data_IF_838132214484
#
_entry.id   IF_838132214484
#
_cell.length_a   1.000
_cell.length_b   1.000
_cell.length_c   1.000
_cell.angle_alpha   90.00
_cell.angle_beta   90.00
_cell.angle_gamma   90.00
#
_symmetry.space_group_name_H-M   'P 1'
#
loop_
_entity.id
_entity.type
_entity.pdbx_description
1 polymer ?
#
# COMPACT_ATOMS: atom_id res chain seq x y z
N UNK A 1 8.48 -37.17 -27.46
CA UNK A 1 8.60 -36.32 -26.44
C UNK A 1 9.53 -34.76 -26.68
N UNK A 2 10.16 -34.90 -27.55
CA UNK A 2 10.60 -33.83 -27.55
C UNK A 2 9.68 -32.92 -28.13
N UNK A 3 9.23 -33.51 -29.51
CA UNK A 3 8.63 -32.73 -30.44
C UNK A 3 7.20 -32.45 -29.98
N UNK A 4 6.56 -33.02 -28.70
CA UNK A 4 5.27 -33.07 -28.33
C UNK A 4 5.25 -32.14 -27.40
N UNK A 5 6.27 -31.74 -26.80
CA UNK A 5 6.89 -30.51 -26.10
C UNK A 5 7.19 -29.57 -26.66
N UNK A 6 7.77 -29.44 -27.86
CA UNK A 6 7.80 -27.87 -28.54
C UNK A 6 6.51 -27.65 -29.35
N UNK A 7 5.89 -28.62 -29.75
CA UNK A 7 4.20 -28.16 -29.95
C UNK A 7 3.64 -27.69 -29.36
N UNK A 8 3.54 -27.89 -27.82
CA UNK A 8 2.72 -27.91 -26.49
C UNK A 8 3.26 -26.02 -26.48
N UNK A 9 4.25 -25.70 -26.31
CA UNK A 9 5.33 -24.69 -26.18
C UNK A 9 4.82 -23.54 -27.41
N UNK A 10 4.80 -24.16 -28.82
CA UNK A 10 3.32 -22.88 -29.40
C UNK A 10 2.14 -22.39 -29.27
N UNK A 11 1.40 -23.67 -28.85
CA UNK A 11 0.21 -23.47 -28.43
C UNK A 11 -0.07 -22.64 -26.96
N UNK A 12 0.80 -22.74 -26.29
CA UNK A 12 1.24 -21.84 -25.03
C UNK A 12 1.47 -20.38 -25.49
N UNK A 13 2.41 -20.63 -26.19
CA UNK A 13 2.65 -19.04 -26.73
C UNK A 13 1.72 -18.34 -27.77
N UNK A 14 1.20 -18.80 -28.17
CA UNK A 14 -0.39 -17.89 -28.89
C UNK A 14 -1.16 -18.14 -28.07
N UNK A 15 -1.47 -18.65 -27.04
CA UNK A 15 -2.38 -18.47 -26.15
C UNK A 15 -2.12 -17.19 -25.15
N UNK A 16 -1.14 -17.26 -24.22
CA UNK A 16 -0.78 -16.61 -23.39
C UNK A 16 0.03 -15.00 -24.02
N UNK A 17 -0.60 -14.66 -24.99
CA UNK A 17 0.26 -13.25 -25.32
C UNK A 17 0.48 -12.41 -24.11
N UNK A 18 1.39 -11.61 -23.97
CA UNK A 18 1.87 -10.30 -23.56
C UNK A 18 1.32 -8.84 -24.38
N UNK A 19 0.75 -7.71 -22.96
CA UNK A 19 0.13 -6.66 -23.69
C UNK A 19 1.09 -5.49 -22.41
N UNK A 20 0.89 -4.46 -23.04
CA UNK A 20 0.94 -3.29 -21.65
C UNK A 20 0.08 -2.76 -22.24
N UNK A 21 -0.95 -2.94 -20.78
CA UNK A 21 -2.12 -2.06 -21.01
C UNK A 21 -2.11 -0.65 -20.81
N UNK A 22 -1.28 -0.32 -20.16
CA UNK A 22 -1.31 1.26 -19.86
C UNK A 22 0.36 1.83 -19.79
N UNK A 23 0.93 2.70 -20.73
CA UNK A 23 2.53 3.04 -20.58
C UNK A 23 2.69 3.22 -18.91
N UNK A 24 4.22 2.30 -19.00
CA UNK A 24 4.78 2.28 -17.84
C UNK A 24 4.65 1.43 -16.99
N UNK A 25 3.16 0.62 -17.14
CA UNK A 25 2.63 -0.85 -16.45
C UNK A 25 3.74 -1.54 -16.83
N UNK A 26 3.89 -3.14 -15.69
CA UNK A 26 4.30 -4.02 -16.17
C UNK A 26 3.52 -4.47 -17.62
N UNK A 27 4.00 -5.68 -18.05
CA UNK A 27 3.37 -6.44 -19.39
C UNK A 27 2.44 -7.92 -18.30
N UNK A 28 1.22 -7.93 -19.13
CA UNK A 28 0.07 -8.53 -18.60
C UNK A 28 -0.17 -9.28 -19.38
N UNK A 29 -1.60 -10.21 -19.23
CA UNK A 29 -2.44 -10.93 -19.89
C UNK A 29 -3.10 -9.84 -21.35
N UNK A 30 -2.43 -10.33 -22.75
CA UNK A 30 -3.37 -9.60 -23.58
C UNK A 30 -4.77 -9.82 -23.56
N UNK A 31 -5.55 -11.15 -23.46
CA UNK A 31 -6.86 -11.88 -23.55
C UNK A 31 -6.57 -12.90 -22.35
N UNK A 32 -7.79 -12.60 -21.61
CA UNK A 32 -7.66 -13.98 -20.50
C UNK A 32 -8.02 -14.95 -20.71
N UNK A 33 -6.77 -16.18 -20.80
CA UNK A 33 -7.09 -17.66 -21.71
C UNK A 33 -8.63 -18.10 -20.64
N UNK A 34 -9.35 -19.24 -21.09
CA UNK A 34 -10.39 -19.54 -20.63
C UNK A 34 -9.71 -20.56 -19.02
N UNK A 35 -8.71 -21.24 -19.37
CA UNK A 35 -8.07 -22.41 -18.51
C UNK A 35 -8.18 -21.47 -16.98
N UNK A 36 -7.82 -19.93 -17.24
CA UNK A 36 -6.99 -18.99 -16.17
C UNK A 36 -8.31 -18.10 -15.29
N UNK A 37 -9.94 -17.80 -15.90
CA UNK A 37 -10.41 -17.92 -15.51
C UNK A 37 -11.43 -18.50 -14.14
N UNK A 38 -11.92 -17.36 -13.11
CA UNK A 38 -12.58 -18.14 -12.13
C UNK A 38 -13.59 -19.42 -12.16
N UNK A 39 -13.18 -20.15 -11.41
CA UNK A 39 -13.96 -21.41 -11.58
C UNK A 39 -15.67 -21.14 -11.10
N UNK A 40 -16.76 -21.22 -12.16
CA UNK A 40 -17.96 -21.30 -11.52
C UNK A 40 -18.16 -21.30 -10.20
N UNK A 41 -17.84 -22.21 -9.30
CA UNK A 41 -17.92 -22.32 -7.62
C UNK A 41 -17.14 -21.35 -6.92
N UNK A 42 -16.13 -20.72 -7.20
CA UNK A 42 -15.29 -19.75 -6.96
C UNK A 42 -15.99 -18.14 -7.11
N UNK A 43 -16.46 -18.26 -8.38
CA UNK A 43 -17.04 -16.98 -9.14
C UNK A 43 -18.09 -16.69 -7.88
N UNK A 44 -19.31 -18.00 -7.61
CA UNK A 44 -20.58 -17.64 -7.55
C UNK A 44 -19.49 -17.48 -5.49
N UNK A 45 -18.81 -17.76 -5.11
CA UNK A 45 -18.93 -17.88 -3.68
C UNK A 45 -18.10 -16.42 -3.17
N UNK A 46 -17.25 -15.95 -3.83
CA UNK A 46 -16.51 -14.54 -4.35
C UNK A 46 -17.92 -13.13 -4.35
N UNK A 47 -19.03 -13.67 -5.64
CA UNK A 47 -19.58 -12.82 -5.69
C UNK A 47 -21.23 -12.85 -4.91
N UNK A 48 -21.19 -14.51 -4.18
CA UNK A 48 -22.22 -14.14 -2.96
C UNK A 48 -21.81 -13.61 -1.95
N UNK A 49 -20.54 -13.51 -1.67
CA UNK A 49 -20.05 -13.02 -0.24
C UNK A 49 -20.10 -11.92 -0.37
N UNK A 50 -19.46 -11.00 -1.80
CA UNK A 50 -19.41 -9.71 -2.23
C UNK A 50 -21.07 -9.14 -2.41
N UNK A 51 -21.81 -9.52 -2.87
CA UNK A 51 -22.65 -8.89 -3.23
C UNK A 51 -23.97 -9.45 -1.43
N UNK A 52 -23.71 -10.01 -0.69
CA UNK A 52 -24.23 -10.51 0.35
C UNK A 52 -23.45 -9.47 1.03
N UNK A 53 -22.30 -9.00 1.00
CA UNK A 53 -21.94 -7.82 2.26
C UNK A 53 -22.49 -6.45 1.41
N UNK A 54 -22.26 -6.70 -0.01
CA UNK A 54 -22.29 -5.09 -0.33
C UNK A 54 -23.95 -4.40 -0.11
N UNK A 55 -24.95 -5.83 -0.50
CA UNK A 55 -26.30 -5.88 -0.02
C UNK A 55 -26.97 -5.15 1.27
N UNK A 56 -26.37 -5.80 2.43
CA UNK A 56 -26.20 -5.78 3.80
C UNK A 56 -25.59 -4.75 4.21
N UNK A 57 -24.74 -3.83 3.07
CA UNK A 57 -23.95 -2.91 3.40
C UNK A 57 -25.01 -1.54 2.97
N UNK A 58 -25.26 -1.44 1.63
CA UNK A 58 -26.06 -0.54 1.10
C UNK A 58 -27.20 -0.69 1.79
N UNK A 59 -27.74 -1.83 2.59
CA UNK A 59 -29.62 -1.20 2.98
C UNK A 59 -28.95 -0.71 4.25
N UNK A 60 -27.57 -1.27 4.58
CA UNK A 60 -27.25 -0.23 6.57
C UNK A 60 -26.36 1.07 6.60
N UNK A 61 -26.11 1.14 5.22
CA UNK A 61 -25.20 2.82 5.38
C UNK A 61 -26.13 3.52 4.57
N UNK A 62 -27.19 3.92 4.64
CA UNK A 62 -27.98 5.40 4.13
C UNK A 62 -27.12 6.43 3.89
N UNK A 63 -25.77 6.71 4.61
CA UNK A 63 -25.19 7.71 4.63
C UNK A 63 -23.56 8.24 4.43
N UNK A 64 -23.34 6.53 4.21
CA UNK A 64 -21.81 6.73 3.13
C UNK A 64 -21.60 7.82 2.04
N UNK A 65 -22.82 7.45 1.49
CA UNK A 65 -22.74 8.99 0.07
C UNK A 65 -23.71 10.13 0.47
N UNK A 66 -24.37 10.33 1.57
CA UNK A 66 -25.01 11.34 1.71
C UNK A 66 -24.88 12.23 3.21
N UNK A 67 -23.96 11.67 3.72
CA UNK A 67 -23.06 12.88 4.98
C UNK A 67 -21.93 13.51 4.24
N UNK A 68 -22.57 14.89 4.41
CA UNK A 68 -21.73 15.69 3.30
C UNK A 68 -20.09 16.06 4.24
N UNK A 69 -21.06 16.06 5.73
CA UNK A 69 -19.53 16.49 6.84
C UNK A 69 -19.84 15.28 8.20
N UNK A 70 -18.07 15.26 8.39
CA UNK A 70 -18.43 14.20 10.17
C UNK A 70 -18.23 15.29 10.82
N UNK A 71 -19.17 15.56 12.18
CA UNK A 71 -18.99 16.24 13.48
C UNK A 71 -17.83 16.14 14.03
N UNK A 72 -17.11 15.13 14.25
CA UNK A 72 -16.20 14.55 15.56
C UNK A 72 -15.64 13.00 14.66
N UNK A 73 -14.43 13.42 15.09
CA UNK A 73 -13.39 11.74 14.47
C UNK A 73 -13.90 10.86 14.82
N UNK A 74 -14.94 10.93 16.45
CA UNK A 74 -15.44 9.54 16.33
C UNK A 74 -16.67 8.91 15.40
N UNK A 75 -16.85 10.02 14.47
CA UNK A 75 -18.14 9.65 14.28
C UNK A 75 -17.72 8.43 12.48
N UNK A 76 -16.79 8.52 12.27
CA UNK A 76 -16.14 7.73 11.35
C UNK A 76 -15.92 6.24 11.94
N UNK A 77 -16.55 6.05 13.06
CA UNK A 77 -16.98 4.65 13.67
C UNK A 77 -17.87 4.14 13.22
N UNK A 78 -19.04 4.86 12.84
CA UNK A 78 -20.57 4.86 12.32
C UNK A 78 -19.94 3.84 11.11
N UNK A 79 -19.20 3.67 10.34
CA UNK A 79 -18.98 3.38 8.98
C UNK A 79 -19.15 1.68 9.08
N UNK A 80 -18.47 1.69 10.50
CA UNK A 80 -18.37 -0.15 10.96
C UNK A 80 -19.65 -0.67 11.19
N UNK A 81 -20.56 -1.46 10.36
CA UNK A 81 -21.59 -2.09 10.39
C UNK A 81 -21.32 -3.01 11.57
N UNK A 82 -22.28 -3.96 12.02
CA UNK A 82 -22.46 -5.18 12.53
C UNK A 82 -21.35 -6.09 11.71
N UNK A 83 -21.34 -6.44 10.74
CA UNK A 83 -20.47 -7.32 9.90
C UNK A 83 -19.19 -7.06 9.62
N UNK A 84 -18.78 -6.33 9.91
CA UNK A 84 -17.10 -5.92 10.01
C UNK A 84 -16.92 -5.91 11.20
N UNK A 85 -17.75 -5.04 12.33
CA UNK A 85 -17.19 -4.48 13.82
C UNK A 85 -16.25 -3.48 13.97
N UNK A 86 -16.10 -2.68 14.89
CA UNK A 86 -15.33 -1.98 15.03
C UNK A 86 -14.01 -2.43 14.69
N UNK A 87 -13.05 -1.39 14.36
CA UNK A 87 -11.41 -2.39 13.82
C UNK A 87 -10.87 -1.97 15.74
N UNK A 88 -10.12 -2.76 16.20
CA UNK A 88 -9.43 -2.35 17.10
C UNK A 88 -8.30 -1.01 17.37
N UNK A 89 -8.07 -0.78 15.48
CA UNK A 89 -7.14 -0.10 15.90
C UNK A 89 -7.81 1.49 15.78
N UNK A 90 -9.19 1.54 15.95
CA UNK A 90 -10.25 3.01 16.13
C UNK A 90 -9.81 3.28 17.54
N UNK A 91 -9.48 2.57 18.43
CA UNK A 91 -9.06 3.28 19.59
C UNK A 91 -8.00 3.74 19.90
N UNK A 92 -6.80 3.21 19.15
CA UNK A 92 -5.61 4.00 19.35
C UNK A 92 -5.21 4.19 17.80
N UNK A 93 -5.61 5.06 17.02
CA UNK A 93 -5.38 5.60 15.73
C UNK A 93 -4.00 6.82 16.30
N UNK A 94 -4.40 7.55 17.37
CA UNK A 94 -3.40 8.59 17.68
C UNK A 94 -2.12 7.98 18.54
N UNK A 95 -2.52 7.05 18.98
CA UNK A 95 -1.40 6.72 19.88
C UNK A 95 -0.12 6.58 18.82
N UNK A 96 1.32 7.11 19.51
CA UNK A 96 2.66 7.16 18.57
C UNK A 96 3.42 5.58 18.66
N UNK A 97 2.49 4.60 19.39
CA UNK A 97 3.34 3.90 19.87
C UNK A 97 2.96 2.70 18.90
N UNK A 98 1.43 3.23 18.11
CA UNK A 98 0.77 2.31 17.43
C UNK A 98 1.25 2.41 16.20
N UNK A 99 1.26 3.86 16.17
CA UNK A 99 1.52 4.51 14.78
C UNK A 99 3.04 3.73 14.15
N UNK A 100 4.03 4.28 15.32
CA UNK A 100 5.85 3.68 14.89
C UNK A 100 5.13 1.89 14.24
N UNK A 101 4.66 1.11 14.96
CA UNK A 101 4.58 0.00 15.24
C UNK A 101 3.49 -0.65 13.94
N UNK A 102 2.74 0.20 13.28
CA UNK A 102 2.60 -0.13 11.52
C UNK A 102 3.46 0.00 10.73
N UNK A 103 4.29 0.93 10.98
CA UNK A 103 5.97 0.97 9.91
C UNK A 103 6.72 -0.51 10.01
N UNK A 104 6.02 -1.60 10.68
CA UNK A 104 7.19 -2.65 11.00
C UNK A 104 6.49 -4.05 10.63
N UNK A 105 4.90 -3.66 11.25
CA UNK A 105 4.43 -5.13 11.62
C UNK A 105 2.71 -4.84 11.02
N UNK A 106 2.48 -4.04 10.04
CA UNK A 106 1.12 -4.05 9.51
C UNK A 106 1.34 -4.11 8.06
N UNK A 107 0.19 -3.25 7.39
CA UNK A 107 -0.03 -3.31 6.04
C UNK A 107 1.19 -2.92 4.97
N UNK A 108 2.05 -1.76 5.43
CA UNK A 108 2.99 -1.11 5.00
C UNK A 108 4.15 -1.36 5.32
N UNK A 109 4.88 -2.60 5.67
CA UNK A 109 6.72 -2.74 6.29
C UNK A 109 7.63 -2.77 5.49
N UNK A 110 7.45 -2.04 3.92
CA UNK A 110 8.65 -2.03 2.79
C UNK A 110 9.55 -0.56 2.93
N UNK A 111 8.83 0.01 3.68
CA UNK A 111 9.31 1.93 3.37
C UNK A 111 10.19 2.15 4.12
N UNK A 112 10.01 1.66 5.76
CA UNK A 112 11.01 1.59 6.72
C UNK A 112 12.41 1.45 6.62
N UNK A 113 13.43 2.48 6.42
CA UNK A 113 14.71 2.20 6.78
C UNK A 113 15.73 2.69 7.72
N UNK A 114 16.56 2.58 7.94
CA UNK A 114 17.44 2.98 9.22
C UNK A 114 18.41 4.17 8.28
N UNK A 115 18.07 5.23 9.12
CA UNK A 115 18.38 6.71 8.88
C UNK A 115 19.64 6.93 9.64
N UNK A 116 20.97 6.76 8.57
CA UNK A 116 22.54 7.03 8.77
C UNK A 116 22.60 8.82 8.96
N UNK A 117 22.13 9.07 7.74
CA UNK A 117 21.57 10.85 7.84
C UNK A 117 20.53 11.51 7.76
N UNK A 118 20.41 12.63 8.47
CA UNK A 118 19.50 13.77 8.05
C UNK A 118 19.42 13.87 6.61
N UNK A 119 18.46 13.20 5.49
CA UNK A 119 18.28 14.47 3.98
C UNK A 119 18.58 15.59 3.89
N UNK A 120 19.05 15.92 2.86
CA UNK A 120 19.20 17.61 2.48
C UNK A 120 17.87 18.60 2.76
N UNK A 121 16.72 17.75 2.05
CA UNK A 121 15.38 18.20 1.73
C UNK A 121 14.59 17.79 3.11
N UNK A 122 14.99 17.20 4.59
CA UNK A 122 13.91 17.17 5.16
C UNK A 122 14.91 18.04 6.47
N UNK A 123 14.11 19.08 6.61
CA UNK A 123 14.13 20.33 7.86
C UNK A 123 14.59 19.99 8.77
N UNK A 124 14.63 18.61 9.90
CA UNK A 124 15.27 18.15 10.57
C UNK A 124 16.43 18.96 11.16
N UNK A 125 16.21 19.52 12.49
CA UNK A 125 17.49 19.64 12.96
C UNK A 125 17.59 19.17 14.33
N UNK A 126 19.37 18.81 15.04
CA UNK A 126 19.47 18.11 16.24
C UNK A 126 18.55 18.52 17.20
N UNK A 127 18.60 20.24 17.52
CA UNK A 127 17.82 20.92 18.64
C UNK A 127 16.58 20.30 18.37
N UNK A 128 15.78 20.00 17.11
CA UNK A 128 14.01 19.82 17.34
C UNK A 128 14.34 18.43 18.05
N UNK A 129 14.93 17.52 17.57
CA UNK A 129 14.74 15.96 17.92
C UNK A 129 15.08 15.23 19.46
N UNK A 130 16.74 16.72 19.51
CA UNK A 130 17.02 16.28 20.98
C UNK A 130 16.17 15.79 22.07
N UNK A 131 14.81 16.22 22.39
CA UNK A 131 14.24 16.01 23.71
C UNK A 131 13.52 14.67 23.39
N UNK A 132 13.58 13.85 22.12
CA UNK A 132 13.09 12.34 21.64
C UNK A 132 14.66 11.35 21.99
N UNK A 133 15.38 11.75 21.99
CA UNK A 133 16.62 10.93 22.25
C UNK A 133 17.23 10.32 23.18
N UNK A 134 16.46 9.96 24.23
CA UNK A 134 16.14 9.66 26.36
C UNK A 134 18.05 10.51 26.20
N UNK A 135 18.53 11.37 26.10
CA UNK A 135 19.38 12.27 26.33
C UNK A 135 20.91 11.75 25.51
N UNK A 136 20.69 10.88 24.27
CA UNK A 136 21.67 10.56 23.35
C UNK A 136 21.87 11.79 22.61
N UNK A 137 22.71 12.15 22.18
CA UNK A 137 23.57 12.80 20.68
C UNK A 137 22.94 12.34 19.59
N UNK A 138 22.42 13.37 18.68
CA UNK A 138 22.35 12.99 17.12
C UNK A 138 22.83 11.61 16.64
N UNK A 139 24.58 12.10 16.72
CA UNK A 139 25.31 10.91 16.32
C UNK A 139 25.40 9.56 17.15
N UNK A 140 25.14 10.06 18.38
CA UNK A 140 24.67 8.45 19.17
C UNK A 140 23.83 7.78 18.66
N UNK A 141 22.44 8.29 18.21
CA UNK A 141 21.26 7.50 17.95
C UNK A 141 21.61 6.89 16.52
N UNK A 142 22.20 7.75 15.60
CA UNK A 142 22.93 6.96 14.27
C UNK A 142 23.55 6.01 14.52
N UNK A 143 24.62 6.28 15.38
CA UNK A 143 25.61 4.74 15.55
C UNK A 143 25.30 4.10 16.58
N UNK A 144 24.65 4.49 17.45
CA UNK A 144 23.22 3.19 18.13
C UNK A 144 22.22 2.54 17.25
N UNK A 145 22.16 2.81 16.22
CA UNK A 145 21.00 2.33 14.91
C UNK A 145 19.73 2.64 15.65
N UNK A 146 19.00 3.33 16.20
CA UNK A 146 18.44 3.84 17.18
C UNK A 146 17.13 5.13 15.84
N UNK A 147 18.06 5.78 14.95
CA UNK A 147 17.00 6.25 13.99
C UNK A 147 16.88 5.72 12.61
N UNK A 148 15.58 5.86 12.32
CA UNK A 148 14.74 5.18 11.35
C UNK A 148 13.79 6.06 10.56
N UNK A 149 13.62 6.07 9.43
CA UNK A 149 13.32 7.45 8.40
C UNK A 149 12.15 6.14 7.48
N UNK A 150 11.31 7.23 6.66
CA UNK A 150 10.45 6.78 5.57
C UNK A 150 10.16 7.96 5.05
N UNK A 151 10.48 7.56 3.51
CA UNK A 151 10.55 8.81 2.49
C UNK A 151 9.55 8.59 1.08
N UNK A 152 8.11 8.98 1.39
CA UNK A 152 7.56 8.88 0.52
C UNK A 152 7.81 9.84 -1.04
N UNK A 153 8.88 10.36 -1.39
CA UNK A 153 9.01 10.93 -2.46
C UNK A 153 7.94 10.59 -3.59
N UNK A 154 8.12 9.09 -3.72
CA UNK A 154 7.58 8.81 -4.68
C UNK A 154 6.43 9.13 -5.08
N UNK A 155 5.24 10.06 -4.15
CA UNK A 155 4.15 10.23 -4.48
C UNK A 155 4.40 11.94 -4.50
N UNK A 156 5.32 12.50 -4.60
CA UNK A 156 5.65 13.89 -5.60
C UNK A 156 5.23 14.25 -6.68
N UNK A 157 4.19 14.96 -6.96
CA UNK A 157 3.18 14.87 -7.87
C UNK A 157 2.25 14.06 -9.01
N UNK A 158 2.13 13.43 -7.81
CA UNK A 158 0.79 12.24 -8.01
C UNK A 158 -0.34 13.06 -8.15
N UNK A 159 -0.58 12.84 -9.80
CA UNK A 159 -2.40 13.17 -9.85
C UNK A 159 -3.12 12.81 -8.43
N UNK A 160 -4.22 13.94 -8.52
CA UNK A 160 -5.32 13.62 -7.66
C UNK A 160 -6.39 13.44 -8.70
N UNK A 161 -7.51 12.96 -7.97
CA UNK A 161 -9.34 13.03 -8.87
C UNK A 161 -9.63 14.47 -8.76
N UNK A 162 -9.56 15.08 -8.47
CA UNK A 162 -9.83 16.19 -8.71
C UNK A 162 -8.94 17.57 -8.11
N UNK A 163 -8.76 18.67 -9.01
CA UNK A 163 -7.84 19.81 -8.48
C UNK A 163 -8.08 20.41 -6.95
N UNK A 164 -9.16 20.02 -6.12
CA UNK A 164 -9.37 20.40 -4.90
C UNK A 164 -8.83 19.36 -3.69
N UNK A 165 -8.16 18.40 -4.52
CA UNK A 165 -7.76 17.48 -3.34
C UNK A 165 -6.13 17.35 -3.56
N UNK A 166 -5.78 16.97 -2.07
CA UNK A 166 -4.09 17.22 -1.98
C UNK A 166 -3.28 16.04 -1.80
N UNK A 167 -2.68 15.60 -2.60
CA UNK A 167 -1.51 14.23 -1.73
C UNK A 167 -0.40 15.24 -1.37
N UNK A 168 -0.26 14.09 -0.28
CA UNK A 168 1.29 14.70 0.48
C UNK A 168 2.26 13.84 -0.22
N UNK A 169 4.02 13.65 -0.04
CA UNK A 169 5.31 12.99 -0.30
C UNK A 169 5.51 13.13 0.87
N UNK A 170 5.77 12.70 1.95
CA UNK A 170 5.85 13.25 3.63
C UNK A 170 7.19 12.45 4.05
N UNK A 171 8.14 13.00 4.38
CA UNK A 171 9.40 12.32 4.87
C UNK A 171 9.43 12.05 6.65
N UNK A 172 9.12 11.03 7.25
CA UNK A 172 9.26 11.06 8.44
C UNK A 172 10.34 10.11 9.18
N UNK A 173 11.04 10.99 10.51
CA UNK A 173 11.90 10.24 11.34
C UNK A 173 11.01 9.67 12.69
N UNK A 174 11.92 8.58 13.14
CA UNK A 174 11.73 7.66 14.05
C UNK A 174 12.37 7.10 14.75
N UNK A 175 12.42 7.23 15.96
CA UNK A 175 13.28 6.73 16.92
C UNK A 175 12.84 5.46 18.20
N UNK A 176 13.93 4.24 17.85
CA UNK A 176 13.85 2.73 18.80
C UNK A 176 14.50 3.25 19.77
N UNK A 177 13.52 3.58 20.99
CA UNK A 177 13.57 3.75 22.08
C UNK A 177 14.32 3.07 23.34
N UNK A 178 14.44 3.54 24.31
CA UNK A 178 15.35 2.07 25.73
C UNK A 178 14.00 1.23 25.86
N UNK A 179 12.34 1.72 25.51
CA UNK A 179 11.23 0.86 25.90
C UNK A 179 10.86 -0.07 24.85
N UNK A 180 11.91 -0.07 23.54
CA UNK A 180 11.55 -1.33 22.83
C UNK A 180 10.71 -0.71 21.89
N UNK A 181 10.22 0.81 21.90
CA UNK A 181 9.32 1.16 20.93
C UNK A 181 9.87 2.22 19.75
N UNK A 182 9.17 1.83 18.49
CA UNK A 182 9.64 3.02 17.89
C UNK A 182 8.20 3.71 17.70
N UNK A 183 9.49 5.00 17.73
CA UNK A 183 8.07 6.32 18.07
C UNK A 183 7.86 7.13 17.47
N UNK A 184 7.28 7.80 15.88
CA UNK A 184 7.53 8.80 15.37
C UNK A 184 8.09 10.09 16.22
N UNK A 185 9.31 11.32 15.63
CA UNK A 185 9.47 12.20 16.55
C UNK A 185 9.50 13.34 15.29
N UNK A 186 9.25 13.20 14.00
CA UNK A 186 9.40 14.19 13.32
C UNK A 186 8.54 14.01 12.39
N UNK A 187 7.83 14.91 11.38
CA UNK A 187 7.10 14.25 10.09
C UNK A 187 7.40 15.81 9.35
N UNK A 188 7.92 15.93 7.94
CA UNK A 188 7.34 16.76 6.85
C UNK A 188 6.51 16.59 5.91
N UNK A 189 5.87 16.99 5.42
CA UNK A 189 4.70 16.95 4.72
C UNK A 189 4.58 16.29 3.02
N UNK A 190 5.73 17.40 2.76
CA UNK A 190 5.88 17.41 1.55
C UNK A 190 8.17 17.53 1.11
N UNK A 191 7.90 17.24 0.26
CA UNK A 191 9.89 17.00 0.11
C UNK A 191 10.54 18.31 0.25
N UNK A 192 9.72 19.39 -0.52
CA UNK A 192 10.86 20.90 -0.13
C UNK A 192 10.79 21.35 1.03
N UNK A 193 12.16 21.96 1.54
CA UNK A 193 12.04 23.15 2.28
C UNK A 193 11.64 24.13 2.08
N UNK A 194 10.69 24.49 2.74
CA UNK A 194 9.93 26.20 2.44
C UNK A 194 9.36 26.14 4.25
N UNK A 195 9.25 27.70 3.57
CA UNK A 195 8.02 28.20 5.75
C UNK A 195 6.79 27.90 5.82
N UNK A 196 6.28 27.24 4.21
CA UNK A 196 4.78 26.27 4.23
C UNK A 196 4.76 25.07 4.56
N UNK A 197 5.95 24.17 4.76
CA UNK A 197 6.38 23.09 4.88
C UNK A 197 6.96 22.80 6.66
N UNK A 198 6.70 22.99 7.00
CA UNK A 198 7.08 23.40 8.37
C UNK A 198 7.19 21.95 8.59
N UNK A 199 8.48 21.26 9.60
CA UNK A 199 8.58 20.02 10.34
C UNK A 199 7.49 20.02 11.52
N UNK A 200 6.83 19.13 11.29
CA UNK A 200 5.94 18.96 12.70
C UNK A 200 6.76 17.93 13.57
N UNK A 201 6.34 18.38 14.86
CA UNK A 201 7.23 17.36 15.99
C UNK A 201 6.42 16.84 16.56
N UNK A 202 6.65 15.62 17.99
CA UNK A 202 5.53 15.12 18.43
C UNK A 202 5.10 16.27 19.82
N UNK A 203 5.84 17.21 19.86
CA UNK A 203 5.75 18.28 20.93
C UNK A 203 4.61 19.38 20.99
N UNK A 204 4.33 18.88 19.20
CA UNK A 204 3.52 20.52 19.03
C UNK A 204 2.34 20.03 19.82
N UNK A 205 0.97 20.75 19.88
CA UNK A 205 0.07 20.78 19.96
C UNK A 205 -0.91 19.52 19.27
N UNK A 206 -1.34 18.36 20.34
CA UNK A 206 -2.25 17.51 20.28
C UNK A 206 -3.05 17.39 18.88
N UNK A 207 -3.61 18.11 18.46
CA UNK A 207 -4.38 18.49 16.92
C UNK A 207 -3.38 18.88 16.02
N UNK A 208 -2.58 19.33 15.98
CA UNK A 208 -1.19 19.52 15.14
C UNK A 208 -0.77 18.57 14.33
N UNK A 209 -0.12 17.56 15.48
CA UNK A 209 0.50 16.43 15.78
C UNK A 209 0.10 15.13 15.18
N UNK A 210 -1.29 15.00 15.45
CA UNK A 210 -2.52 14.32 14.95
C UNK A 210 -2.89 14.34 13.65
N UNK A 211 -2.60 15.49 13.20
CA UNK A 211 -3.47 15.97 11.81
C UNK A 211 -2.19 15.29 10.55
N UNK A 212 -0.93 15.78 11.32
CA UNK A 212 0.60 15.63 10.37
C UNK A 212 0.38 13.87 10.46
N UNK A 213 0.39 13.70 11.76
CA UNK A 213 0.33 11.57 11.18
C UNK A 213 -0.75 11.38 10.50
N UNK A 214 -2.07 11.72 10.17
CA UNK A 214 -3.06 11.50 9.31
C UNK A 214 -2.96 11.73 8.12
N UNK A 215 -2.01 13.14 7.53
CA UNK A 215 -1.87 13.31 6.68
C UNK A 215 -0.78 11.92 5.76
N UNK A 216 0.33 11.69 6.85
CA UNK A 216 1.06 10.70 6.49
C UNK A 216 0.32 9.44 5.91
N UNK A 217 -0.86 9.16 7.17
CA UNK A 217 -0.98 7.98 7.10
C UNK A 217 -2.09 7.60 5.64
N UNK A 218 -2.43 8.91 5.29
CA UNK A 218 -3.02 8.87 3.83
C UNK A 218 -1.83 8.94 2.71
N UNK A 219 -0.86 9.10 2.58
CA UNK A 219 0.25 8.85 1.87
C UNK A 219 0.52 7.40 1.54
N UNK A 220 0.95 7.05 3.13
CA UNK A 220 0.97 5.86 3.30
C UNK A 220 0.44 4.70 2.63
N UNK A 221 -1.14 4.89 2.49
CA UNK A 221 -1.60 4.15 2.24
C UNK A 221 -2.47 4.33 0.90
N UNK A 222 -1.84 5.60 0.23
CA UNK A 222 -1.93 5.11 -1.23
C UNK A 222 -0.68 4.47 -1.77
N UNK A 223 0.97 4.58 -0.97
CA UNK A 223 1.63 3.97 -1.63
C UNK A 223 1.48 2.09 -1.46
N UNK A 224 0.74 2.17 -0.34
CA UNK A 224 0.50 0.58 -0.04
C UNK A 224 -0.56 0.04 -1.05
N UNK A 225 -1.32 0.70 -1.41
CA UNK A 225 -2.57 -0.31 -2.66
C UNK A 225 -1.97 -0.05 -3.78
N UNK A 226 -1.46 1.02 -4.51
CA UNK A 226 -0.71 1.46 -5.46
C UNK A 226 0.47 0.38 -6.00
N UNK A 227 1.07 0.53 -5.16
CA UNK A 227 2.92 0.27 -5.11
C UNK A 227 2.98 -1.35 -4.39
N UNK A 228 3.16 -1.46 -3.30
CA UNK A 228 2.99 -2.88 -2.66
C UNK A 228 2.11 -3.60 -2.41
N UNK A 229 0.48 -3.84 -2.83
CA UNK A 229 -0.42 -3.94 -3.03
C UNK A 229 -0.63 -4.68 -4.28
N UNK A 230 -1.48 -3.69 -5.66
CA UNK A 230 -1.43 -4.16 -6.66
C UNK A 230 -0.15 -3.97 -7.51
N UNK A 231 1.06 -3.23 -7.84
CA UNK A 231 2.30 -3.11 -8.23
C UNK A 231 3.25 -4.57 -7.94
N UNK A 232 3.50 -4.67 -7.01
CA UNK A 232 4.32 -5.43 -6.43
C UNK A 232 4.12 -7.36 -6.11
N UNK A 233 2.85 -7.36 -6.25
CA UNK A 233 2.26 -8.81 -6.26
C UNK A 233 1.12 -8.84 -7.27
N UNK A 234 0.37 -7.90 -7.21
CA UNK A 234 -0.57 -8.43 -8.36
C UNK A 234 0.07 -8.44 -10.20
N UNK A 235 0.48 -7.03 -10.44
CA UNK A 235 0.69 -6.92 -11.44
C UNK A 235 2.28 -7.56 -12.30
N UNK A 236 3.13 -7.44 -11.09
CA UNK A 236 3.92 -7.77 -11.52
C UNK A 236 4.31 -9.51 -11.56
N UNK A 237 3.57 -9.86 -10.58
CA UNK A 237 3.58 -11.67 -10.54
C UNK A 237 2.73 -11.87 -11.78
N UNK A 238 1.76 -11.22 -12.65
CA UNK A 238 1.08 -11.53 -13.45
C UNK A 238 2.19 -11.80 -15.05
N UNK A 239 2.69 -10.56 -15.42
CA UNK A 239 3.52 -11.26 -15.62
C UNK A 239 4.64 -11.60 -15.74
N UNK A 240 5.17 -12.46 -14.76
CA UNK A 240 5.44 -13.68 -13.77
C UNK A 240 5.02 -15.07 -14.59
N UNK A 241 4.01 -15.28 -14.17
CA UNK A 241 2.85 -16.06 -14.81
C UNK A 241 3.05 -16.28 -16.03
N UNK A 242 2.17 -15.00 -16.74
CA UNK A 242 2.36 -15.75 -17.97
C UNK A 242 3.82 -15.72 -18.81
N UNK A 243 4.98 -15.14 -18.73
CA UNK A 243 6.07 -16.08 -18.75
C UNK A 243 6.46 -17.25 -18.60
N UNK A 244 6.08 -17.83 -17.77
CA UNK A 244 6.31 -19.36 -17.01
C UNK A 244 5.77 -20.10 -17.94
N UNK A 245 4.05 -19.72 -18.42
CA UNK A 245 3.33 -20.56 -19.26
C UNK A 245 3.88 -20.35 -20.83
N UNK A 246 4.63 -19.66 -21.06
CA UNK A 246 5.15 -19.20 -22.71
C UNK A 246 6.42 -20.11 -22.55
N UNK A 247 7.14 -20.29 -21.36
CA UNK A 247 8.42 -20.94 -21.55
C UNK A 247 8.36 -22.18 -20.63
N UNK A 248 7.59 -22.36 -20.35
CA UNK A 248 7.99 -23.65 -19.44
C UNK A 248 6.94 -24.67 -19.60
N UNK A 249 6.73 -25.69 -20.20
CA UNK A 249 5.68 -26.98 -20.77
C UNK A 249 5.15 -27.81 -19.37
N UNK A 250 3.67 -27.85 -19.15
CA UNK A 250 2.92 -28.58 -18.22
C UNK A 250 3.95 -29.83 -17.48
N UNK A 251 4.67 -30.69 -18.28
CA UNK A 251 5.58 -31.14 -17.49
C UNK A 251 6.86 -31.02 -16.77
N UNK A 252 7.27 -29.79 -16.87
CA UNK A 252 8.13 -28.97 -16.09
C UNK A 252 8.31 -29.12 -15.24
N UNK A 253 9.69 -29.36 -14.36
CA UNK A 253 9.27 -29.89 -12.64
C UNK A 253 8.87 -28.32 -12.29
N UNK A 254 9.58 -27.14 -12.59
CA UNK A 254 9.54 -25.59 -12.77
C UNK A 254 7.86 -25.51 -12.55
N UNK A 255 7.39 -25.34 -13.59
CA UNK A 255 5.99 -25.30 -13.92
C UNK A 255 4.66 -26.11 -12.99
N UNK A 256 5.13 -27.41 -12.95
CA UNK A 256 4.54 -27.58 -11.72
C UNK A 256 4.22 -27.37 -10.64
N UNK A 257 5.67 -27.13 -10.09
CA UNK A 257 5.86 -25.97 -9.17
C UNK A 257 4.98 -24.70 -8.78
N UNK A 258 4.96 -24.18 -9.97
CA UNK A 258 4.81 -22.40 -9.53
C UNK A 258 3.22 -22.69 -9.99
N UNK A 259 2.44 -23.35 -10.77
CA UNK A 259 1.55 -23.02 -11.62
C UNK A 259 -0.03 -23.00 -10.49
N UNK A 260 0.39 -23.26 -9.09
CA UNK A 260 -0.34 -23.34 -7.60
C UNK A 260 -0.49 -22.05 -7.71
N UNK A 261 0.69 -21.53 -7.50
CA UNK A 261 0.91 -20.29 -6.74
C UNK A 261 0.63 -18.95 -7.91
N UNK A 262 0.06 -19.36 -8.91
CA UNK A 262 -0.35 -18.13 -9.82
C UNK A 262 -2.27 -18.66 -10.17
N UNK A 263 -2.54 -19.24 -9.55
CA UNK A 263 -4.25 -19.80 -9.63
C UNK A 263 -5.25 -18.08 -9.07
N UNK A 264 -5.59 -18.26 -9.95
CA UNK A 264 -6.68 -16.85 -10.46
C UNK A 264 -6.06 -15.73 -10.54
N UNK A 265 -4.95 -15.38 -10.60
CA UNK A 265 -3.81 -14.19 -10.81
C UNK A 265 -4.23 -13.51 -12.25
N UNK A 266 -4.14 -14.05 -12.99
CA UNK A 266 -4.61 -13.31 -14.59
C UNK A 266 -6.11 -12.93 -14.15
N UNK A 267 -7.22 -13.96 -13.91
CA UNK A 267 -8.65 -13.75 -13.50
C UNK A 267 -8.96 -12.02 -12.87
N UNK A 268 -8.30 -12.51 -11.79
CA UNK A 268 -8.60 -11.07 -10.22
C UNK A 268 -8.19 -10.13 -11.45
N UNK A 269 -6.87 -9.71 -12.03
CA UNK A 269 -5.99 -8.61 -12.61
C UNK A 269 -6.86 -8.54 -13.84
N UNK A 270 -7.41 -9.10 -14.39
CA UNK A 270 -8.27 -8.67 -15.59
C UNK A 270 -9.41 -7.89 -15.03
N UNK A 271 -10.13 -8.53 -14.00
CA UNK A 271 -11.51 -7.68 -13.49
C UNK A 271 -10.79 -6.38 -13.15
N UNK A 272 -9.71 -6.38 -12.04
CA UNK A 272 -9.20 -4.98 -11.50
C UNK A 272 -8.74 -4.08 -12.68
N UNK A 273 -8.35 -4.31 -13.65
CA UNK A 273 -8.20 -3.53 -14.91
C UNK A 273 -9.56 -2.88 -15.62
N UNK A 274 -9.79 -3.75 -15.65
CA UNK A 274 -11.58 -2.93 -15.96
C UNK A 274 -12.13 -2.30 -15.64
N UNK A 275 -12.44 -2.05 -14.32
CA UNK A 275 -13.08 -1.27 -13.17
C UNK A 275 -11.80 -0.27 -12.85
N UNK A 276 -10.86 -0.07 -12.90
CA UNK A 276 -9.58 0.72 -12.42
C UNK A 276 -9.09 1.88 -13.15
N UNK A 277 -9.54 1.06 -14.71
CA UNK A 277 -8.81 2.03 -15.98
C UNK A 277 -10.00 2.44 -16.47
N UNK A 278 -11.39 2.22 -16.66
CA UNK A 278 -12.41 2.56 -17.45
C UNK A 278 -12.08 4.10 -17.22
N UNK A 279 -11.78 4.59 -16.01
CA UNK A 279 -12.14 6.20 -16.15
C UNK A 279 -10.79 7.01 -16.66
N UNK A 280 -9.39 6.45 -16.92
CA UNK A 280 -8.61 7.74 -17.53
C UNK A 280 -8.55 7.49 -18.82
#
# INVERSE_FOLDING_TARGET
MKESRRLEMQVLQKEYQLDVKMSGLPAQVKVLPEDETFSWHYFCDVLLSKLAEFEIESLKLPNLGKRKEWKKVDDVKTVYTKAFGVPQGSKYFNDDKKFGRQRISCLNSLIIEMCTAIPENFAVTEDMIKPFLEGKTLKQAIEGKRLFMTNLAILEDCPTRTDNLLMTCPLALFYFSDANCLLPIAIQLFQKKEPSNPVFLRSDPEYTWMLAKMWYNLADSTYHQSLTHLNFTHLMMEGISVATKRHLALQHPIMKLLNAHFLYLMAINSGVIIACYRHV
#
